data_IF_994264724520
#
_entry.id   IF_994264724520
#
_cell.length_a   1.000
_cell.length_b   1.000
_cell.length_c   1.000
_cell.angle_alpha   90.00
_cell.angle_beta   90.00
_cell.angle_gamma   90.00
#
_symmetry.space_group_name_H-M   'P 1'
#
loop_
_entity.id
_entity.type
_entity.pdbx_description
1 polymer ?
#
# COMPACT_ATOMS: atom_id res chain seq x y z
N UNK A 1 4.17 -18.45 -16.00
CA UNK A 1 5.46 -17.79 -15.11
C UNK A 1 4.96 -18.34 -13.84
N UNK A 2 5.54 -18.90 -12.67
CA UNK A 2 5.62 -19.39 -11.72
C UNK A 2 5.32 -18.48 -10.64
N UNK A 3 4.41 -19.23 -9.32
CA UNK A 3 4.24 -18.00 -8.49
C UNK A 3 5.64 -18.03 -7.65
N UNK A 4 7.08 -17.26 -7.93
CA UNK A 4 7.90 -17.16 -6.96
C UNK A 4 7.51 -15.88 -6.12
N UNK A 5 7.18 -16.78 -4.70
CA UNK A 5 6.51 -16.65 -3.77
C UNK A 5 7.75 -15.29 -3.15
N UNK A 6 7.46 -13.98 -3.19
CA UNK A 6 8.20 -13.22 -2.97
C UNK A 6 9.07 -13.36 -1.15
N UNK A 7 9.79 -13.16 -0.88
CA UNK A 7 10.63 -13.51 0.13
C UNK A 7 10.35 -12.40 1.17
N UNK A 8 10.06 -12.54 2.42
CA UNK A 8 10.34 -11.93 3.35
C UNK A 8 11.19 -11.17 4.16
N UNK A 9 11.08 -10.33 3.82
CA UNK A 9 12.23 -9.08 4.72
C UNK A 9 11.94 -9.02 6.27
N UNK A 10 13.32 -9.18 6.85
CA UNK A 10 13.51 -8.80 8.16
C UNK A 10 14.47 -7.91 8.68
N UNK A 11 14.15 -7.25 9.41
CA UNK A 11 14.48 -6.24 10.42
C UNK A 11 14.99 -5.99 11.80
N UNK A 12 15.92 -5.95 12.62
CA UNK A 12 16.26 -5.79 13.76
C UNK A 12 16.58 -4.63 14.42
N UNK A 13 15.96 -4.06 15.67
CA UNK A 13 16.55 -3.06 15.94
C UNK A 13 16.23 -3.02 17.50
N UNK A 14 16.97 -3.18 18.37
CA UNK A 14 16.62 -2.87 19.83
C UNK A 14 15.93 -4.35 20.55
N UNK A 15 16.23 -5.54 20.11
CA UNK A 15 15.09 -6.51 20.23
C UNK A 15 13.87 -6.72 19.50
N UNK A 16 13.68 -5.82 19.11
CA UNK A 16 12.91 -5.53 17.86
C UNK A 16 12.60 -6.00 16.53
N UNK A 17 11.49 -6.64 16.20
CA UNK A 17 11.67 -7.17 14.98
C UNK A 17 10.50 -6.65 13.86
N UNK A 18 11.01 -6.68 12.88
CA UNK A 18 10.13 -6.21 11.52
C UNK A 18 10.51 -6.81 10.41
N UNK A 19 9.33 -7.35 9.92
CA UNK A 19 9.04 -8.74 8.79
C UNK A 19 8.22 -8.12 8.18
N UNK A 20 8.45 -8.04 6.64
CA UNK A 20 7.94 -7.14 5.49
C UNK A 20 7.50 -8.23 4.59
N UNK A 21 6.48 -8.32 4.59
CA UNK A 21 5.39 -9.28 3.61
C UNK A 21 5.24 -8.04 1.86
N UNK A 22 5.53 -8.16 0.94
CA UNK A 22 5.04 -7.64 0.20
C UNK A 22 4.14 -7.95 -0.74
N UNK A 23 3.18 -7.00 -1.32
CA UNK A 23 1.66 -7.13 -1.85
C UNK A 23 1.42 -7.04 -2.91
N UNK A 24 0.83 -7.53 -4.00
CA UNK A 24 -0.26 -6.97 -4.95
C UNK A 24 -0.83 -7.00 -5.43
N UNK A 25 -1.52 -5.31 -5.54
CA UNK A 25 -2.95 -5.64 -5.21
C UNK A 25 -3.72 -6.09 -6.39
N UNK A 26 -3.39 -6.90 -7.68
CA UNK A 26 -3.77 -7.57 -8.87
C UNK A 26 -2.73 -8.86 -8.91
N UNK A 27 -3.62 -9.79 -9.03
CA UNK A 27 -2.20 -11.28 -8.58
C UNK A 27 -3.95 -12.60 -9.06
N UNK A 28 -2.99 -13.86 -8.96
CA UNK A 28 -4.24 -14.94 -9.04
C UNK A 28 -4.21 -15.34 -7.50
N UNK A 29 -5.76 -16.23 -6.98
CA UNK A 29 -6.19 -16.14 -5.71
C UNK A 29 -4.55 -17.19 -4.95
N UNK A 30 -4.06 -17.99 -5.55
CA UNK A 30 -3.27 -18.73 -4.71
C UNK A 30 -1.98 -17.91 -4.41
N UNK A 31 -1.91 -16.73 -4.90
CA UNK A 31 -1.01 -16.00 -4.66
C UNK A 31 -1.21 -15.25 -3.30
N UNK A 32 -2.30 -14.43 -2.71
CA UNK A 32 -3.07 -14.79 -1.60
C UNK A 32 -3.37 -15.80 -0.59
N UNK A 33 -3.85 -16.72 -0.99
CA UNK A 33 -3.81 -17.70 -0.19
C UNK A 33 -2.38 -17.94 1.00
N UNK A 34 -1.52 -18.34 -0.45
CA UNK A 34 0.54 -18.38 0.50
C UNK A 34 0.45 -17.00 1.45
N UNK A 35 -0.26 -15.19 0.89
CA UNK A 35 0.41 -14.57 1.59
C UNK A 35 -0.32 -14.55 2.75
N UNK A 36 -1.52 -14.99 2.65
CA UNK A 36 -2.33 -15.19 3.93
C UNK A 36 -1.74 -16.60 5.39
N UNK A 37 -1.54 -17.27 4.89
CA UNK A 37 -0.67 -18.28 5.56
C UNK A 37 0.74 -17.78 6.13
N UNK A 38 1.46 -16.92 5.06
CA UNK A 38 2.63 -16.57 6.16
C UNK A 38 2.50 -15.15 7.26
N UNK A 39 1.07 -14.95 7.07
CA UNK A 39 0.66 -13.34 7.98
C UNK A 39 0.08 -14.21 9.02
N UNK A 40 -0.85 -15.47 9.00
CA UNK A 40 -1.34 -16.14 9.90
C UNK A 40 -0.06 -16.44 10.88
N UNK A 41 1.23 -17.27 10.37
CA UNK A 41 2.30 -18.03 10.45
C UNK A 41 2.92 -16.88 11.48
N UNK A 42 3.54 -15.52 11.32
CA UNK A 42 3.54 -14.51 11.94
C UNK A 42 3.00 -14.05 13.14
N UNK A 43 1.95 -14.00 13.03
CA UNK A 43 0.89 -13.32 14.10
C UNK A 43 0.59 -14.49 14.86
N UNK A 44 0.62 -16.01 15.14
CA UNK A 44 0.85 -16.88 15.58
C UNK A 44 2.40 -16.72 16.78
N UNK A 45 2.88 -16.44 15.75
CA UNK A 45 4.74 -15.88 16.38
C UNK A 45 4.63 -14.50 17.33
N UNK A 46 3.41 -14.15 17.24
CA UNK A 46 2.93 -13.02 18.50
C UNK A 46 3.75 -11.45 17.65
N UNK A 47 3.91 -11.29 16.14
CA UNK A 47 3.39 -10.50 15.28
C UNK A 47 2.26 -9.58 15.26
N UNK A 48 2.68 -7.72 15.69
CA UNK A 48 1.20 -7.64 15.75
C UNK A 48 1.44 -7.06 13.65
N UNK A 49 0.16 -7.13 13.17
CA UNK A 49 0.07 -6.93 11.49
C UNK A 49 -0.16 -5.38 11.16
N UNK A 50 0.36 -4.61 10.62
CA UNK A 50 0.50 -3.37 10.28
C UNK A 50 0.21 -2.98 8.86
N UNK A 51 -1.13 -2.85 8.27
CA UNK A 51 -1.45 -2.74 6.86
C UNK A 51 -1.80 -2.13 6.43
N UNK A 52 -1.20 -2.00 4.84
CA UNK A 52 -1.96 -1.00 3.63
C UNK A 52 -3.46 -0.46 3.57
N UNK A 53 -4.03 0.84 3.55
CA UNK A 53 -4.66 0.93 2.89
C UNK A 53 -5.13 2.43 2.38
N UNK A 54 -5.87 3.18 1.49
CA UNK A 54 -5.70 4.36 1.50
C UNK A 54 -7.13 4.64 1.66
N UNK A 55 -7.58 4.41 2.79
CA UNK A 55 -9.43 4.70 3.29
C UNK A 55 -9.14 6.19 3.70
N UNK A 56 -10.80 6.10 3.75
CA UNK A 56 -10.84 7.71 3.95
C UNK A 56 -12.16 7.21 5.12
N UNK A 57 -12.44 8.55 6.25
CA UNK A 57 -13.11 8.88 7.14
C UNK A 57 -14.15 9.71 6.74
N UNK A 58 -14.16 10.38 5.46
CA UNK A 58 -15.36 11.20 4.82
C UNK A 58 -16.45 10.47 4.57
N UNK A 59 -17.40 10.61 5.41
CA UNK A 59 -19.05 10.73 4.74
C UNK A 59 -19.46 11.16 4.20
N UNK A 60 -19.38 12.19 3.28
CA UNK A 60 -19.82 12.94 2.88
C UNK A 60 -19.23 12.67 1.31
N UNK A 61 -20.61 12.45 0.28
CA UNK A 61 -19.88 11.81 -1.08
C UNK A 61 -19.64 12.52 -1.87
N UNK A 62 -20.09 14.48 -1.60
CA UNK A 62 -19.40 15.05 -2.81
C UNK A 62 -17.78 15.63 -2.15
N UNK A 63 -17.87 15.81 -0.88
CA UNK A 63 -16.40 15.67 -0.50
C UNK A 63 -15.62 14.89 -0.73
N UNK A 64 -15.76 13.24 -0.67
CA UNK A 64 -14.93 12.32 -1.07
C UNK A 64 -14.69 12.41 -2.64
N UNK A 65 -16.06 12.53 -3.27
CA UNK A 65 -15.72 12.94 -5.01
C UNK A 65 -14.58 14.14 -5.10
N UNK A 66 -14.51 15.16 -4.29
CA UNK A 66 -13.91 15.74 -4.48
C UNK A 66 -12.45 15.46 -4.17
N UNK A 67 -12.27 15.03 -3.09
CA UNK A 67 -10.79 14.26 -2.74
C UNK A 67 -10.23 13.52 -3.81
N UNK A 68 -11.26 12.67 -4.63
CA UNK A 68 -10.84 11.80 -5.16
C UNK A 68 -10.76 12.20 -6.47
N UNK A 69 -11.27 13.42 -6.93
CA UNK A 69 -10.70 14.43 -8.47
C UNK A 69 -9.59 14.97 -7.81
N UNK A 70 -9.00 15.57 -6.54
CA UNK A 70 -8.12 16.00 -6.71
C UNK A 70 -6.87 14.91 -6.58
N UNK A 71 -7.11 14.09 -6.02
CA UNK A 71 -5.80 12.62 -5.98
C UNK A 71 -5.47 12.27 -7.58
N UNK A 72 -6.50 12.08 -8.17
CA UNK A 72 -6.45 12.01 -10.07
C UNK A 72 -5.80 12.91 -10.42
N UNK A 73 -6.23 14.07 -10.40
CA UNK A 73 -5.15 15.51 -10.89
C UNK A 73 -3.93 15.14 -10.46
N UNK A 74 -3.08 14.60 -9.56
CA UNK A 74 -2.06 14.51 -9.53
C UNK A 74 -1.30 13.22 -9.69
N UNK A 75 -2.30 11.89 -9.75
CA UNK A 75 -1.44 10.98 -10.03
C UNK A 75 -2.14 10.03 -11.19
N UNK A 76 -3.16 10.73 -12.29
CA UNK A 76 -3.57 10.49 -13.05
C UNK A 76 -4.65 9.11 -13.18
N UNK A 77 -4.77 8.45 -11.62
CA UNK A 77 -6.18 7.92 -11.70
C UNK A 77 -7.17 7.85 -10.40
N UNK A 78 -8.12 7.60 -10.39
CA UNK A 78 -8.88 7.88 -9.01
C UNK A 78 -8.56 6.05 -8.42
N UNK A 79 -8.69 6.43 -6.97
CA UNK A 79 -9.02 4.99 -6.17
C UNK A 79 -10.20 4.23 -6.15
N UNK A 80 -10.55 3.41 -7.28
CA UNK A 80 -11.09 2.28 -7.61
C UNK A 80 -10.53 1.49 -7.44
N UNK A 81 -11.44 0.60 -7.59
CA UNK A 81 -10.85 -1.26 -7.27
C UNK A 81 -10.34 -1.45 -9.03
N UNK A 82 -9.00 -2.25 -8.90
CA UNK A 82 -8.58 -1.85 -9.80
C UNK A 82 -9.57 -3.46 -11.38
N UNK A 83 -9.80 -4.27 -10.92
CA UNK A 83 -10.54 -5.19 -11.63
C UNK A 83 -12.04 -4.84 -11.43
N UNK A 84 -12.68 -3.42 -10.88
CA UNK A 84 -13.85 -2.86 -11.10
C UNK A 84 -13.83 -2.71 -12.89
N UNK A 85 -15.60 -2.73 -13.35
CA UNK A 85 -15.36 -2.93 -15.11
C UNK A 85 -15.02 -1.33 -15.63
N UNK A 86 -15.76 -0.37 -14.95
CA UNK A 86 -15.87 0.85 -14.65
C UNK A 86 -14.19 1.81 -15.03
N UNK A 87 -13.19 0.89 -13.93
CA UNK A 87 -11.89 1.38 -13.91
C UNK A 87 -11.21 1.42 -15.30
N UNK A 88 -11.27 2.19 -16.29
CA UNK A 88 -10.48 1.89 -17.89
C UNK A 88 -8.74 2.35 -17.35
N UNK A 89 -8.42 2.64 -16.48
CA UNK A 89 -6.76 2.64 -15.75
C UNK A 89 -6.07 1.88 -15.75
N UNK A 90 -7.36 0.62 -15.20
CA UNK A 90 -6.33 -0.39 -15.24
C UNK A 90 -6.86 -1.71 -15.89
N UNK A 91 -7.85 -1.19 -16.86
CA UNK A 91 -8.06 -2.50 -17.61
C UNK A 91 -7.47 -3.48 -18.44
N UNK A 92 -6.02 -3.01 -18.54
CA UNK A 92 -4.66 -4.25 -18.64
C UNK A 92 -4.36 -5.18 -17.60
N UNK A 93 -5.06 -5.14 -16.33
CA UNK A 93 -4.67 -5.52 -15.23
C UNK A 93 -6.20 -6.79 -15.29
N UNK A 94 -7.06 -6.44 -15.85
CA UNK A 94 -8.75 -6.98 -15.90
C UNK A 94 -8.73 -9.04 -16.74
N UNK A 95 -7.75 -9.23 -16.12
CA UNK A 95 -7.66 -10.41 -16.93
C UNK A 95 -8.68 -12.03 -16.00
N UNK A 96 -9.58 -12.73 -16.30
CA UNK A 96 -10.56 -13.39 -15.63
C UNK A 96 -9.61 -14.48 -14.75
N UNK A 97 -8.30 -14.43 -15.15
CA UNK A 97 -7.49 -15.06 -13.79
C UNK A 97 -7.01 -14.49 -12.39
N UNK A 98 -6.88 -13.37 -12.65
CA UNK A 98 -6.46 -12.28 -11.40
C UNK A 98 -7.57 -12.00 -10.85
N UNK A 99 -7.42 -11.63 -9.75
CA UNK A 99 -8.25 -11.29 -8.61
C UNK A 99 -7.67 -10.08 -7.92
N UNK A 100 -9.14 -9.11 -7.16
CA UNK A 100 -8.37 -7.89 -6.65
C UNK A 100 -7.90 -8.24 -5.17
N UNK A 101 -6.70 -7.89 -4.54
CA UNK A 101 -6.43 -7.85 -2.89
C UNK A 101 -7.73 -7.55 -2.04
N UNK A 102 -8.77 -6.24 -2.65
CA UNK A 102 -9.53 -6.14 -1.83
C UNK A 102 -10.62 -7.13 -1.61
N UNK A 103 -10.62 -8.03 -2.80
CA UNK A 103 -11.92 -8.89 -3.01
C UNK A 103 -11.61 -10.60 -2.32
N UNK A 104 -10.87 -10.25 -1.35
CA UNK A 104 -10.06 -11.62 -1.16
C UNK A 104 -9.25 -11.80 0.22
N UNK A 105 -9.49 -12.69 0.85
CA UNK A 105 -8.64 -13.06 2.30
C UNK A 105 -7.38 -13.28 1.96
N UNK A 106 -6.48 -12.16 2.65
CA UNK A 106 -5.14 -12.20 2.35
C UNK A 106 -4.53 -12.35 3.79
N UNK A 107 -5.24 -12.30 5.06
CA UNK A 107 -4.77 -12.55 6.05
C UNK A 107 -4.84 -11.11 7.11
N UNK A 108 -5.15 -9.87 6.53
CA UNK A 108 -5.55 -8.75 7.32
C UNK A 108 -6.50 -8.94 7.58
N UNK A 109 -6.48 -8.61 8.99
CA UNK A 109 -8.03 -8.69 9.85
C UNK A 109 -8.74 -6.51 9.93
N UNK A 110 -9.40 -5.88 9.18
CA UNK A 110 -9.09 -4.94 9.83
C UNK A 110 -9.70 -4.36 10.97
N UNK A 111 -10.42 -4.85 11.30
CA UNK A 111 -10.72 -4.67 13.18
C UNK A 111 -10.03 -4.59 14.08
N UNK A 112 -8.92 -5.76 13.80
CA UNK A 112 -7.71 -6.22 14.95
C UNK A 112 -6.18 -5.74 14.75
N UNK A 113 -6.26 -5.62 13.25
CA UNK A 113 -4.69 -4.74 12.74
C UNK A 113 -4.89 -3.49 12.54
N UNK A 114 -3.39 -3.16 12.55
CA UNK A 114 -3.05 -1.97 12.89
C UNK A 114 -3.15 -1.00 11.28
N UNK A 115 -4.31 -0.52 10.89
CA UNK A 115 -4.53 0.55 9.80
C UNK A 115 -2.71 1.17 10.09
N UNK A 116 -1.82 1.37 8.82
CA UNK A 116 -0.26 2.13 9.10
C UNK A 116 0.09 2.86 8.29
N UNK A 117 -1.18 2.86 7.39
CA UNK A 117 -1.04 3.93 6.30
C UNK A 117 -2.44 5.77 6.52
N UNK A 118 -1.85 6.33 5.32
CA UNK A 118 -2.03 7.73 5.22
C UNK A 118 -4.09 7.41 5.49
N UNK A 119 -5.23 8.40 5.57
CA UNK A 119 -6.26 8.40 4.89
C UNK A 119 -6.15 9.32 4.01
N UNK A 120 -7.12 9.05 2.47
CA UNK A 120 -7.05 9.94 1.36
C UNK A 120 -6.82 11.82 1.92
N UNK A 121 -7.67 11.96 2.95
CA UNK A 121 -7.37 13.36 3.22
C UNK A 121 -6.52 13.90 3.78
N UNK A 122 -6.17 13.45 4.58
CA UNK A 122 -4.60 13.61 5.07
C UNK A 122 -3.28 13.37 3.97
N UNK A 123 -3.47 12.77 3.15
CA UNK A 123 -2.45 12.71 1.86
C UNK A 123 -2.81 13.81 0.85
N UNK A 124 -3.96 14.09 0.76
CA UNK A 124 -4.55 15.43 0.12
C UNK A 124 -3.85 16.66 0.68
N UNK A 125 -3.83 16.58 2.15
CA UNK A 125 -3.54 18.19 3.14
C UNK A 125 -1.92 18.45 2.98
N UNK A 126 -1.49 16.79 3.06
CA UNK A 126 0.28 16.87 3.10
C UNK A 126 0.56 17.45 2.05
N UNK A 127 0.00 16.61 0.76
CA UNK A 127 0.58 17.34 -0.84
C UNK A 127 -0.16 19.03 -0.56
N UNK A 128 -0.98 19.40 -1.06
CA UNK A 128 -1.26 20.79 -0.37
C UNK A 128 -0.99 21.66 0.20
N UNK A 129 -0.21 21.64 1.25
CA UNK A 129 0.81 21.83 2.58
C UNK A 129 2.18 22.09 1.78
N UNK A 130 2.45 21.46 1.14
CA UNK A 130 3.50 21.03 0.26
C UNK A 130 3.97 21.93 -0.74
N UNK A 131 2.85 21.75 -2.21
CA UNK A 131 2.69 22.32 -3.06
C UNK A 131 1.97 23.43 -3.77
N UNK A 132 1.05 23.44 -2.78
CA UNK A 132 -0.08 24.95 -2.90
C UNK A 132 -1.68 23.66 -3.32
N UNK A 133 -2.31 24.33 -3.39
CA UNK A 133 -3.91 24.04 -3.35
C UNK A 133 -3.88 23.17 -4.81
N UNK A 134 -4.60 21.89 -4.61
CA UNK A 134 -5.01 21.49 -5.95
C UNK A 134 -6.23 21.93 -6.31
N UNK A 135 -6.13 22.89 -7.56
CA UNK A 135 -7.42 23.13 -8.47
C UNK A 135 -7.32 22.66 -9.48
N UNK A 136 -9.00 21.75 -9.95
CA UNK A 136 -9.23 21.36 -10.52
C UNK A 136 -10.06 22.29 -11.50
N UNK A 137 -9.79 22.12 -12.85
CA UNK A 137 -10.28 22.64 -13.87
C UNK A 137 -11.94 22.14 -14.17
N UNK A 138 -12.34 22.38 -15.53
CA UNK A 138 -13.60 21.60 -16.30
C UNK A 138 -13.54 20.48 -16.51
N UNK A 139 -11.98 20.46 -17.18
CA UNK A 139 -11.69 18.51 -17.34
C UNK A 139 -12.05 17.92 -16.14
N UNK A 140 -11.06 18.08 -15.44
CA UNK A 140 -10.97 17.41 -13.48
C UNK A 140 -12.18 17.22 -13.27
N UNK A 141 -13.48 17.97 -13.19
CA UNK A 141 -14.41 18.10 -12.94
C UNK A 141 -15.70 17.17 -13.72
N UNK A 142 -15.45 17.61 -14.87
CA UNK A 142 -16.38 16.86 -15.72
C UNK A 142 -15.96 15.60 -15.95
N UNK A 143 -14.94 14.72 -15.95
CA UNK A 143 -14.76 13.48 -16.49
C UNK A 143 -14.85 12.65 -15.64
N UNK A 144 -15.41 11.59 -16.02
CA UNK A 144 -15.60 10.25 -14.53
C UNK A 144 -14.77 9.68 -13.84
N UNK A 145 -14.55 9.54 -12.74
CA UNK A 145 -13.62 8.97 -11.99
C UNK A 145 -12.65 7.25 -12.41
N UNK A 146 -14.04 6.65 -13.03
CA UNK A 146 -13.22 5.72 -13.62
C UNK A 146 -12.49 5.49 -15.17
N UNK A 147 -12.72 7.27 -15.37
CA UNK A 147 -12.49 6.84 -17.64
C UNK A 147 -10.72 7.38 -17.20
N UNK A 148 -9.61 6.94 -18.01
CA UNK A 148 -8.77 7.54 -18.65
C UNK A 148 -8.40 9.21 -18.35
N UNK A 149 -7.21 9.38 -17.51
CA UNK A 149 -7.31 10.41 -17.07
C UNK A 149 -6.53 11.58 -18.28
N UNK A 150 -6.81 12.06 -19.23
CA UNK A 150 -6.20 12.89 -20.08
C UNK A 150 -6.06 14.58 -20.05
N UNK A 151 -6.67 14.96 -18.47
CA UNK A 151 -6.85 16.36 -18.69
C UNK A 151 -5.56 17.45 -18.16
N UNK A 152 -4.55 16.65 -17.58
CA UNK A 152 -3.29 16.92 -17.03
C UNK A 152 -1.94 16.32 -17.34
N UNK A 153 -1.19 17.07 -17.86
CA UNK A 153 0.37 16.25 -17.29
C UNK A 153 0.69 15.98 -15.76
N UNK A 154 0.81 14.53 -15.71
CA UNK A 154 1.41 14.19 -14.35
C UNK A 154 2.34 14.99 -13.98
N UNK A 155 3.44 15.50 -13.05
CA UNK A 155 4.79 15.38 -12.39
C UNK A 155 5.20 14.39 -11.24
N UNK A 156 5.75 13.71 -12.33
CA UNK A 156 6.28 12.29 -11.43
C UNK A 156 7.01 12.39 -10.07
N UNK A 157 7.27 13.73 -10.04
CA UNK A 157 7.64 14.12 -8.68
C UNK A 157 6.61 14.06 -7.49
N UNK A 158 5.71 14.47 -7.43
CA UNK A 158 4.51 14.73 -7.16
C UNK A 158 3.76 13.99 -6.85
N UNK A 159 3.99 12.70 -7.78
CA UNK A 159 3.32 11.66 -7.73
C UNK A 159 3.61 10.92 -6.68
N UNK A 160 4.88 10.39 -7.10
CA UNK A 160 6.00 10.02 -6.19
C UNK A 160 6.01 10.69 -4.42
N UNK A 161 5.32 11.74 -4.92
CA UNK A 161 5.61 12.29 -2.87
C UNK A 161 4.28 11.50 -2.63
N UNK A 162 3.09 11.96 -3.36
CA UNK A 162 1.44 11.47 -2.54
C UNK A 162 1.68 10.17 -2.84
N UNK A 163 2.47 9.23 -3.47
CA UNK A 163 1.45 7.66 -3.41
C UNK A 163 2.77 6.61 -2.76
N UNK A 164 4.03 7.81 -2.62
CA UNK A 164 5.48 6.96 -1.89
C UNK A 164 5.75 7.55 -0.76
N UNK A 165 6.06 8.83 -0.92
CA UNK A 165 6.98 9.54 0.15
C UNK A 165 6.30 9.30 1.41
N UNK A 166 5.01 10.40 1.31
CA UNK A 166 4.69 10.35 2.40
C UNK A 166 4.17 9.51 3.47
N UNK A 167 3.48 8.44 2.87
CA UNK A 167 3.23 7.16 3.27
C UNK A 167 4.15 6.68 3.85
N UNK A 168 5.43 6.26 3.45
CA UNK A 168 6.34 5.51 3.77
C UNK A 168 7.06 5.94 4.97
N UNK A 169 7.12 7.47 4.85
CA UNK A 169 7.45 8.15 6.33
C UNK A 169 6.43 7.90 7.29
N UNK A 170 5.14 7.66 6.86
CA UNK A 170 4.06 7.69 8.28
C UNK A 170 4.31 5.89 8.72
N UNK A 171 4.43 5.45 8.11
CA UNK A 171 4.66 3.85 8.00
C UNK A 171 5.97 3.81 8.88
N UNK A 172 6.87 4.27 8.53
CA UNK A 172 8.54 4.27 9.39
C UNK A 172 8.01 4.51 11.30
N UNK A 173 7.52 6.06 11.11
CA UNK A 173 7.15 6.62 12.05
C UNK A 173 6.25 5.80 13.18
N UNK A 174 5.01 5.03 12.09
CA UNK A 174 4.07 4.13 13.07
C UNK A 174 5.01 3.35 13.69
N UNK A 175 5.96 2.96 12.68
CA UNK A 175 6.96 1.64 13.43
C UNK A 175 8.40 2.46 14.53
N UNK A 176 8.69 3.16 14.63
CA UNK A 176 9.44 3.52 15.60
C UNK A 176 8.72 4.25 17.05
N UNK A 177 7.50 4.42 17.03
CA UNK A 177 7.08 4.68 17.87
C UNK A 177 5.66 4.01 18.76
N UNK A 178 5.66 2.28 18.02
CA UNK A 178 5.13 1.51 18.24
C UNK A 178 5.80 0.74 19.88
N UNK A 179 4.95 0.32 20.79
CA UNK A 179 5.93 -0.74 22.08
C UNK A 179 5.77 -1.94 21.50
N UNK A 180 5.49 -2.26 20.36
CA UNK A 180 5.36 -3.88 19.79
C UNK A 180 6.39 -4.30 19.46
N UNK A 181 7.21 -5.51 19.65
CA UNK A 181 8.85 -5.99 19.87
C UNK A 181 8.47 -6.68 18.46
N UNK A 182 7.32 -7.10 17.85
CA UNK A 182 7.52 -7.82 16.28
C UNK A 182 6.34 -7.16 15.81
N UNK A 183 6.57 -6.28 14.74
CA UNK A 183 5.84 -6.19 13.46
C UNK A 183 5.88 -6.73 12.28
N UNK A 184 4.63 -6.96 11.67
CA UNK A 184 4.70 -7.55 10.57
C UNK A 184 4.50 -6.50 9.56
N UNK A 185 4.37 -5.97 9.01
CA UNK A 185 4.53 -4.74 7.26
C UNK A 185 3.69 -5.49 6.04
N UNK A 186 2.69 -5.25 6.19
CA UNK A 186 2.14 -5.68 4.88
C UNK A 186 1.72 -5.04 3.81
N UNK A 187 2.43 -4.29 2.64
CA UNK A 187 2.44 -3.25 2.28
C UNK A 187 2.49 -3.35 0.77
N UNK A 188 2.49 -2.65 0.00
CA UNK A 188 2.46 -2.81 -1.44
C UNK A 188 4.30 -3.13 -1.92
N UNK A 189 4.52 -3.62 -2.92
CA UNK A 189 5.96 -4.27 -3.36
C UNK A 189 6.59 -3.14 -3.25
N UNK A 190 6.49 -1.99 -3.74
CA UNK A 190 7.17 -0.61 -4.31
C UNK A 190 7.49 0.00 -2.95
N UNK A 191 6.31 -0.04 -1.56
CA UNK A 191 6.75 0.90 -0.72
C UNK A 191 7.89 -0.18 0.17
N UNK A 192 7.45 -2.05 -0.08
CA UNK A 192 8.68 -2.92 0.58
C UNK A 192 10.04 -2.39 -0.01
N UNK A 193 10.15 -2.39 -0.91
CA UNK A 193 11.25 -2.07 -1.75
C UNK A 193 12.34 -0.77 -1.32
N UNK A 194 11.25 0.62 -1.54
CA UNK A 194 11.92 1.56 -0.30
C UNK A 194 11.96 1.77 0.56
N UNK A 195 11.21 0.96 1.50
CA UNK A 195 11.29 0.57 2.49
C UNK A 195 12.49 -0.02 3.87
N UNK A 196 13.48 -0.98 2.39
CA UNK A 196 14.53 -1.72 2.79
C UNK A 196 15.69 -0.57 3.28
N UNK A 197 15.44 0.31 2.32
CA UNK A 197 16.30 1.48 2.14
C UNK A 197 16.67 2.64 3.38
N UNK A 198 15.03 2.68 3.93
CA UNK A 198 14.97 3.75 4.85
C UNK A 198 14.78 3.19 6.38
N UNK A 199 14.59 2.00 5.81
CA UNK A 199 14.38 1.45 7.73
C UNK A 199 15.74 1.30 8.23
N UNK A 200 16.47 0.88 7.65
CA UNK A 200 18.52 0.56 7.50
C UNK A 200 19.16 1.85 8.42
N UNK A 201 18.28 3.57 7.70
CA UNK A 201 18.71 4.58 8.04
C UNK A 201 18.22 4.71 9.04
N UNK A 202 17.27 3.83 9.79
CA UNK A 202 17.05 5.00 11.25
C UNK A 202 17.44 3.42 12.18
N UNK A 203 18.30 2.93 11.58
CA UNK A 203 18.80 1.83 12.98
C UNK A 203 19.24 0.55 12.87
N UNK A 204 17.52 0.35 11.58
CA UNK A 204 17.53 -1.78 11.87
C UNK A 204 18.40 -2.28 10.91
N UNK A 205 18.90 -3.37 11.75
CA UNK A 205 19.66 -4.46 10.78
C UNK A 205 19.27 -5.49 9.88
N UNK A 206 19.47 -5.36 8.45
CA UNK A 206 18.47 -6.46 7.66
C UNK A 206 19.43 -7.81 8.20
N UNK A 207 18.21 -8.64 8.48
CA UNK A 207 18.54 -10.43 8.52
C UNK A 207 18.68 -11.03 7.33
N UNK A 208 19.64 -11.13 6.65
CA UNK A 208 19.79 -11.81 5.10
C UNK A 208 19.66 -13.32 5.65
N UNK A 209 19.55 -13.80 6.79
CA UNK A 209 19.88 -15.50 6.53
C UNK A 209 18.16 -15.62 7.03
N UNK A 210 17.71 -15.02 7.54
CA UNK A 210 16.08 -15.12 7.47
C UNK A 210 15.40 -15.39 6.82
N UNK A 211 15.40 -14.24 5.71
CA UNK A 211 14.85 -14.26 4.24
C UNK A 211 15.40 -15.11 3.65
N UNK A 212 16.59 -15.87 3.78
CA UNK A 212 16.81 -16.84 2.80
C UNK A 212 16.44 -18.51 3.32
N UNK A 213 15.84 -18.56 4.65
CA UNK A 213 15.52 -19.70 5.60
C UNK A 213 13.99 -20.07 5.03
N UNK A 214 13.43 -18.93 5.06
CA UNK A 214 11.60 -18.30 4.47
C UNK A 214 11.33 -19.18 3.18
N UNK A 215 12.40 -18.78 2.05
CA UNK A 215 12.35 -19.40 0.61
C UNK A 215 12.44 -20.92 0.58
N UNK A 216 12.92 -21.60 1.46
CA UNK A 216 12.83 -22.87 1.64
C UNK A 216 11.52 -23.83 2.19
N UNK A 217 10.63 -22.71 3.06
CA UNK A 217 9.41 -23.33 3.10
C UNK A 217 8.36 -23.33 2.25
N UNK A 218 8.65 -23.60 0.52
CA UNK A 218 8.22 -23.69 -0.43
C UNK A 218 8.38 -24.33 -1.71
N UNK A 219 8.70 -25.90 -0.92
CA UNK A 219 8.51 -27.11 -1.41
C UNK A 219 7.74 -27.94 -0.91
#
# INVERSE_FOLDING_TARGET
MANKSFAIGYYEKEDREVAAVPMIHVNKPEFYEMTKRKIDSLRSDGYQVFYESIDSKVTDSLQLDLLMRKFRQVTGFALMDYMDSENESFKSLQKAKYVSQAEVDYGVNYKTDHHADLYLEQMIELFEKRFGKIILNDCDSTTLLGKKYKCSKVDESKEYYILNRIRDHYLLDKIEKSSARKIVVVFGRIHIMDLHSKIQKLGWSHQREKTERITNFIK
#
